data_IF_047761165933
#
_entry.id   IF_047761165933
#
_cell.length_a   1.000
_cell.length_b   1.000
_cell.length_c   1.000
_cell.angle_alpha   90.00
_cell.angle_beta   90.00
_cell.angle_gamma   90.00
#
_symmetry.space_group_name_H-M   'P 1'
#
loop_
_entity.id
_entity.type
_entity.pdbx_description
1 polymer ?
#
# COMPACT_ATOMS: atom_id res chain seq x y z
N UNK A 1 8.18 22.96 -12.11
CA UNK A 1 7.07 23.89 -11.73
C UNK A 1 7.17 24.54 -10.58
N UNK A 2 7.15 26.11 -10.33
CA UNK A 2 7.56 26.86 -8.66
C UNK A 2 6.67 26.97 -8.29
N UNK A 3 5.96 27.64 -7.45
CA UNK A 3 4.91 28.50 -6.62
C UNK A 3 4.36 27.87 -5.74
N UNK A 4 2.81 28.81 -4.83
CA UNK A 4 2.33 28.11 -4.43
C UNK A 4 1.44 26.47 -4.22
N UNK A 5 1.14 26.51 -5.76
CA UNK A 5 0.74 25.27 -6.42
C UNK A 5 1.62 24.05 -6.59
N UNK A 6 2.48 23.87 -6.42
CA UNK A 6 3.44 23.39 -6.02
C UNK A 6 3.67 22.73 -4.50
N UNK A 7 4.23 23.95 -3.67
CA UNK A 7 4.61 23.74 -2.27
C UNK A 7 3.28 23.51 -1.16
N UNK A 8 2.14 23.79 -1.57
CA UNK A 8 0.95 23.82 -0.99
C UNK A 8 0.14 22.96 -1.06
N UNK A 9 -0.25 22.33 -2.77
CA UNK A 9 -0.90 21.10 -2.88
C UNK A 9 -0.22 20.45 -3.27
N UNK A 10 0.75 20.55 -4.43
CA UNK A 10 1.16 18.90 -5.04
C UNK A 10 2.01 18.60 -4.17
N UNK A 11 3.08 18.93 -3.43
CA UNK A 11 4.11 18.43 -2.13
C UNK A 11 3.40 17.37 -1.17
N UNK A 12 2.47 17.89 -0.73
CA UNK A 12 1.76 17.33 0.33
C UNK A 12 1.09 16.32 -0.11
N UNK A 13 -0.01 16.48 -1.28
CA UNK A 13 -0.64 15.55 -1.67
C UNK A 13 0.56 14.10 -1.97
N UNK A 14 1.52 14.28 -2.78
CA UNK A 14 2.63 13.55 -2.60
C UNK A 14 2.91 12.93 -1.87
N UNK A 15 3.27 13.76 -0.83
CA UNK A 15 4.07 13.12 0.69
C UNK A 15 2.74 11.58 1.02
N UNK A 16 1.97 11.94 1.20
CA UNK A 16 0.52 11.13 1.19
C UNK A 16 0.40 9.97 0.46
N UNK A 17 1.23 9.84 -0.92
CA UNK A 17 0.85 8.86 -1.98
C UNK A 17 2.07 7.80 -2.00
N UNK A 18 3.06 8.78 -1.73
CA UNK A 18 4.74 8.14 -1.61
C UNK A 18 5.32 7.74 -0.35
N UNK A 19 4.52 8.27 0.59
CA UNK A 19 5.01 8.51 2.29
C UNK A 19 6.33 8.72 2.21
N UNK A 20 6.47 10.41 1.69
CA UNK A 20 7.40 11.02 1.48
C UNK A 20 7.41 12.18 1.88
N UNK A 21 8.02 12.92 2.49
CA UNK A 21 8.28 14.28 2.73
C UNK A 21 9.43 15.08 2.65
N UNK A 22 10.56 13.95 2.11
CA UNK A 22 12.41 14.56 2.16
C UNK A 22 12.55 14.66 0.82
N UNK A 23 11.80 14.74 -0.23
CA UNK A 23 11.98 14.73 -1.89
C UNK A 23 12.82 13.53 -2.34
N UNK A 24 13.23 12.24 -1.40
CA UNK A 24 13.97 11.19 -2.24
C UNK A 24 13.46 10.33 -3.24
N UNK A 25 11.95 10.02 -3.48
CA UNK A 25 11.89 9.63 -4.61
C UNK A 25 11.94 9.92 -5.65
N UNK A 26 12.23 9.11 -6.93
CA UNK A 26 12.54 9.38 -8.29
C UNK A 26 11.31 10.28 -8.91
N UNK A 27 11.73 11.25 -9.31
CA UNK A 27 11.02 12.19 -10.16
C UNK A 27 10.41 11.58 -11.53
N UNK A 28 10.63 10.87 -11.93
CA UNK A 28 10.16 9.82 -12.62
C UNK A 28 8.90 9.12 -12.23
N UNK A 29 9.33 8.51 -11.36
CA UNK A 29 8.05 7.98 -10.39
C UNK A 29 6.58 9.36 -10.31
N UNK A 30 7.39 10.14 -9.83
CA UNK A 30 6.45 11.27 -9.25
C UNK A 30 5.80 12.09 -10.56
N UNK A 31 6.45 12.20 -12.00
CA UNK A 31 6.05 12.81 -13.02
C UNK A 31 4.66 11.42 -13.54
N UNK A 32 4.88 10.25 -13.49
CA UNK A 32 4.39 8.99 -14.04
C UNK A 32 3.17 8.76 -12.75
N UNK A 33 2.81 9.14 -11.29
CA UNK A 33 1.99 9.41 -10.67
C UNK A 33 0.83 10.47 -10.78
N UNK A 34 1.62 12.06 -11.40
CA UNK A 34 0.55 12.97 -12.26
C UNK A 34 0.18 12.51 -12.73
N UNK A 35 0.73 12.19 -13.93
CA UNK A 35 0.01 11.52 -15.04
C UNK A 35 -1.37 10.55 -14.69
N UNK A 36 -1.07 9.76 -13.93
CA UNK A 36 -2.12 8.88 -13.58
C UNK A 36 -2.96 9.71 -12.73
N UNK A 37 -2.96 10.55 -11.89
CA UNK A 37 -3.77 11.39 -11.26
C UNK A 37 -4.67 12.46 -12.28
N UNK A 38 -3.75 13.21 -13.04
CA UNK A 38 -4.71 14.03 -14.41
C UNK A 38 -5.51 13.08 -15.08
N UNK A 39 -5.60 11.92 -15.26
CA UNK A 39 -6.22 10.76 -16.33
C UNK A 39 -6.54 10.60 -15.42
N UNK A 40 -7.10 9.46 -14.23
CA UNK A 40 -7.23 8.56 -13.98
C UNK A 40 -8.62 9.23 -12.87
N UNK A 41 -9.55 7.90 -12.34
CA UNK A 41 -10.31 8.51 -11.56
C UNK A 41 -10.15 7.39 -10.65
N UNK A 42 -9.44 7.60 -9.02
CA UNK A 42 -9.69 6.98 -8.25
C UNK A 42 -10.83 5.94 -7.66
N UNK A 43 -11.16 5.03 -7.11
CA UNK A 43 -12.55 4.14 -6.93
C UNK A 43 -11.64 3.47 -5.73
N UNK A 44 -13.01 2.86 -5.32
CA UNK A 44 -13.13 2.37 -4.12
C UNK A 44 -14.01 1.17 -3.77
N UNK A 45 -13.90 -0.55 -3.82
CA UNK A 45 -14.76 -1.56 -3.57
C UNK A 45 -16.09 -1.04 -3.16
N UNK A 46 -17.46 -1.38 -3.18
CA UNK A 46 -18.31 -1.16 -2.33
C UNK A 46 -18.35 -1.91 -1.05
N UNK A 47 -17.48 -3.03 -0.94
CA UNK A 47 -17.40 -3.52 0.27
C UNK A 47 -15.92 -3.60 0.38
N UNK A 48 -15.62 -2.33 0.31
CA UNK A 48 -13.74 -2.73 1.06
C UNK A 48 -12.93 -3.03 -0.06
N UNK A 49 -11.60 -2.81 0.53
CA UNK A 49 -10.31 -3.14 -0.68
C UNK A 49 -10.18 -4.59 -0.39
N UNK A 50 -10.64 -5.42 0.47
CA UNK A 50 -10.51 -6.62 0.89
C UNK A 50 -11.38 -7.20 -0.03
N UNK A 51 -12.03 -6.69 -1.20
CA UNK A 51 -13.29 -7.28 -1.93
C UNK A 51 -12.05 -7.87 -3.15
N UNK A 52 -11.02 -7.29 -3.51
CA UNK A 52 -10.46 -7.40 -4.65
C UNK A 52 -9.43 -8.62 -4.55
N UNK A 53 -8.80 -8.95 -3.19
CA UNK A 53 -8.23 -10.06 -2.91
C UNK A 53 -8.96 -11.41 -2.48
N UNK A 54 -9.86 -11.07 -2.13
CA UNK A 54 -11.14 -12.18 -2.24
C UNK A 54 -11.88 -12.57 -3.81
N UNK A 55 -12.21 -11.84 -4.59
CA UNK A 55 -12.20 -11.75 -5.63
C UNK A 55 -10.99 -12.51 -6.55
N UNK A 56 -10.18 -12.72 -6.63
CA UNK A 56 -8.82 -12.91 -6.95
C UNK A 56 -8.89 -14.64 -6.99
N UNK A 57 -8.65 -14.77 -4.94
CA UNK A 57 -8.43 -15.80 -4.67
C UNK A 57 -9.81 -17.14 -5.05
N UNK A 58 -11.09 -16.60 -4.84
CA UNK A 58 -12.04 -17.35 -5.47
C UNK A 58 -11.92 -17.54 -7.04
N UNK A 59 -11.56 -16.77 -8.12
CA UNK A 59 -11.05 -17.42 -9.02
C UNK A 59 -10.04 -17.98 -9.37
N UNK A 60 -8.94 -17.88 -8.65
CA UNK A 60 -8.04 -18.86 -8.41
C UNK A 60 -8.65 -20.30 -8.28
N UNK A 61 -9.41 -20.36 -7.21
CA UNK A 61 -10.00 -21.68 -6.56
C UNK A 61 -11.06 -22.85 -7.54
N UNK A 62 -11.55 -21.63 -8.80
CA UNK A 62 -12.37 -22.22 -9.27
C UNK A 62 -11.52 -22.44 -10.70
N UNK A 63 -10.00 -22.19 -10.95
CA UNK A 63 -9.30 -22.82 -12.08
C UNK A 63 -8.54 -24.13 -11.25
N UNK A 64 -9.29 -24.22 -9.98
CA UNK A 64 -7.90 -25.30 -9.27
C UNK A 64 -6.92 -24.83 -8.51
N UNK A 65 -6.82 -23.78 -8.09
CA UNK A 65 -5.95 -23.12 -7.48
C UNK A 65 -5.92 -23.57 -5.99
N UNK A 66 -4.90 -24.45 -5.06
CA UNK A 66 -5.11 -24.63 -3.36
C UNK A 66 -4.51 -23.27 -2.98
N UNK A 67 -5.36 -23.01 -2.06
CA UNK A 67 -4.91 -21.83 -1.17
C UNK A 67 -4.90 -22.10 0.14
N UNK A 68 -3.61 -22.23 0.85
CA UNK A 68 -3.69 -22.53 2.44
C UNK A 68 -3.09 -21.38 2.68
N UNK A 69 -4.12 -21.26 3.66
CA UNK A 69 -3.91 -20.05 5.09
C UNK A 69 -3.02 -20.37 5.84
N UNK A 70 -2.44 -19.75 6.75
CA UNK A 70 -1.56 -19.94 7.96
C UNK A 70 -0.74 -21.28 8.06
N UNK A 71 -0.39 -21.50 6.60
CA UNK A 71 0.65 -22.15 6.71
C UNK A 71 2.11 -21.53 5.72
N UNK A 72 2.65 -21.04 6.98
CA UNK A 72 3.80 -20.24 6.94
C UNK A 72 5.53 -21.25 6.24
N UNK A 73 5.68 -21.02 5.00
CA UNK A 73 6.92 -21.07 4.60
C UNK A 73 7.89 -20.78 5.33
N UNK A 74 8.82 -21.54 6.44
CA UNK A 74 9.98 -21.31 6.62
C UNK A 74 11.25 -20.88 6.12
N UNK A 75 11.29 -21.69 4.82
CA UNK A 75 12.70 -22.39 4.44
C UNK A 75 12.35 -22.66 2.83
N UNK A 76 12.88 -22.30 1.71
CA UNK A 76 13.04 -22.83 0.44
C UNK A 76 14.47 -23.97 0.49
N UNK A 77 14.51 -24.74 -0.09
CA UNK A 77 15.86 -25.19 -0.45
C UNK A 77 16.11 -26.63 -2.09
N UNK A 78 16.87 -25.37 -3.03
CA UNK A 78 16.68 -26.29 -3.96
C UNK A 78 17.48 -28.12 -3.90
N UNK A 79 16.95 -29.06 -4.13
CA UNK A 79 18.03 -30.34 -4.14
C UNK A 79 17.43 -31.42 -5.31
N UNK A 80 18.36 -31.81 -6.16
CA UNK A 80 18.08 -32.87 -7.49
C UNK A 80 16.58 -32.78 -7.91
N UNK A 81 17.18 -31.08 -8.15
CA UNK A 81 16.51 -30.70 -9.37
C UNK A 81 14.84 -30.03 -8.93
N UNK A 82 14.46 -30.36 -7.76
CA UNK A 82 13.01 -29.68 -7.32
C UNK A 82 13.42 -29.00 -5.85
N UNK A 83 12.39 -27.70 -6.34
CA UNK A 83 12.38 -27.03 -4.65
C UNK A 83 12.01 -27.93 -3.74
N UNK A 84 12.00 -27.77 -2.62
CA UNK A 84 11.21 -28.40 -0.99
C UNK A 84 11.37 -26.94 -0.43
N UNK A 85 10.17 -27.09 0.10
CA UNK A 85 9.33 -26.19 1.18
C UNK A 85 9.10 -26.34 2.24
N UNK A 86 9.74 -25.82 3.46
CA UNK A 86 9.66 -26.29 4.71
C UNK A 86 8.59 -25.39 5.58
N UNK A 87 7.71 -25.80 5.36
CA UNK A 87 6.09 -25.11 6.05
C UNK A 87 6.22 -25.65 7.61
N UNK A 88 6.03 -24.69 8.32
CA UNK A 88 5.88 -24.43 9.82
C UNK A 88 4.59 -25.63 10.47
N UNK A 89 5.16 -26.45 10.85
CA UNK A 89 3.88 -27.77 11.29
C UNK A 89 2.94 -28.39 10.27
N UNK A 90 3.41 -28.66 9.16
CA UNK A 90 3.30 -29.55 8.07
C UNK A 90 4.32 -30.17 7.23
N UNK A 91 4.04 -31.07 6.66
CA UNK A 91 4.89 -31.72 5.82
C UNK A 91 5.41 -30.91 4.47
N UNK A 92 6.95 -31.22 4.24
CA UNK A 92 7.46 -30.66 2.93
C UNK A 92 6.64 -30.79 1.92
N UNK A 93 6.74 -29.34 0.93
CA UNK A 93 5.82 -28.99 0.09
C UNK A 93 7.12 -29.21 -1.01
N UNK A 94 7.09 -30.02 -2.15
CA UNK A 94 8.18 -29.64 -3.02
C UNK A 94 7.25 -28.70 -5.04
N UNK A 95 8.01 -28.32 -5.35
CA UNK A 95 7.36 -27.57 -6.57
C UNK A 95 8.93 -27.83 -7.70
N UNK A 96 8.65 -27.45 -8.93
CA UNK A 96 9.38 -27.39 -9.79
C UNK A 96 9.64 -25.71 -10.49
N UNK A 97 8.57 -25.23 -9.91
CA UNK A 97 8.87 -23.67 -9.76
C UNK A 97 8.19 -22.56 -8.94
N UNK A 98 8.93 -21.54 -8.08
CA UNK A 98 8.81 -21.40 -7.00
C UNK A 98 8.17 -19.35 -7.58
N UNK A 99 6.95 -19.00 -7.00
CA UNK A 99 7.26 -17.85 -6.61
C UNK A 99 7.14 -17.12 -5.56
N UNK A 100 8.09 -16.66 -4.90
CA UNK A 100 8.45 -15.54 -3.78
C UNK A 100 7.75 -14.24 -3.65
N UNK A 101 6.43 -14.09 -3.49
CA UNK A 101 5.48 -12.67 -2.91
C UNK A 101 4.94 -12.51 -1.57
N UNK A 102 6.30 -12.22 -0.94
CA UNK A 102 6.47 -12.12 0.78
C UNK A 102 6.78 -11.07 1.53
N UNK A 103 6.60 -10.59 2.68
CA UNK A 103 6.61 -9.43 3.14
C UNK A 103 8.52 -8.98 2.80
N UNK A 104 8.17 -7.22 2.72
CA UNK A 104 9.76 -6.89 2.75
C UNK A 104 10.72 -7.33 3.18
N UNK A 105 10.61 -7.91 4.75
CA UNK A 105 11.51 -8.29 5.76
C UNK A 105 11.91 -10.20 5.55
N UNK A 106 11.06 -10.60 4.82
CA UNK A 106 11.09 -11.74 4.16
C UNK A 106 12.10 -12.26 3.19
N UNK A 107 11.97 -11.05 2.15
CA UNK A 107 12.57 -11.50 1.23
C UNK A 107 13.80 -11.78 0.71
N UNK A 108 14.88 -11.28 1.45
CA UNK A 108 16.52 -11.65 1.40
C UNK A 108 16.66 -12.96 2.24
N UNK A 109 15.70 -13.08 2.75
CA UNK A 109 15.88 -15.19 2.63
C UNK A 109 15.41 -15.72 1.54
N UNK A 110 14.28 -15.28 1.94
CA UNK A 110 13.78 -16.57 0.10
C UNK A 110 14.26 -16.34 -1.05
N UNK A 111 14.94 -15.22 -1.43
CA UNK A 111 15.30 -14.69 -2.91
C UNK A 111 16.89 -14.22 -2.83
N UNK A 112 17.25 -14.09 -1.97
CA UNK A 112 18.88 -14.19 -2.00
C UNK A 112 19.28 -12.40 -2.22
N UNK A 113 18.17 -11.61 -2.50
CA UNK A 113 17.72 -10.00 -3.14
C UNK A 113 18.11 -9.25 -1.76
N UNK A 114 18.17 -8.23 -1.87
CA UNK A 114 18.32 -7.13 -0.90
C UNK A 114 17.11 -6.95 -0.67
N UNK A 115 16.84 -6.69 0.90
CA UNK A 115 15.24 -6.59 1.19
C UNK A 115 14.99 -5.17 0.76
N UNK A 116 13.87 -4.54 0.16
CA UNK A 116 13.65 -3.59 -0.32
C UNK A 116 13.42 -2.49 0.92
N UNK A 117 13.89 -0.98 0.88
CA UNK A 117 13.67 -0.30 1.73
C UNK A 117 12.09 0.12 1.50
N UNK A 118 11.92 0.56 2.97
CA UNK A 118 10.20 0.69 3.13
C UNK A 118 9.71 1.88 3.91
N UNK A 119 8.79 2.77 3.41
CA UNK A 119 7.97 3.74 3.87
C UNK A 119 6.58 3.39 4.87
N UNK A 120 6.57 3.73 6.34
CA UNK A 120 5.16 3.76 6.72
C UNK A 120 4.43 4.49 6.73
N UNK A 121 2.93 4.17 6.84
CA UNK A 121 1.99 5.11 7.31
C UNK A 121 0.95 4.95 8.44
N UNK A 122 0.15 5.63 8.83
CA UNK A 122 -0.42 5.37 9.88
C UNK A 122 -1.68 5.92 9.91
N UNK A 123 -2.93 5.34 9.59
CA UNK A 123 -4.25 6.20 9.08
C UNK A 123 -5.20 5.93 10.74
N UNK A 124 -5.70 6.81 11.36
CA UNK A 124 -6.69 7.01 12.23
C UNK A 124 -7.83 7.05 11.81
N UNK A 125 -8.70 6.18 12.07
CA UNK A 125 -10.18 6.20 11.74
C UNK A 125 -11.06 7.25 12.68
N UNK A 126 -12.23 7.62 12.07
CA UNK A 126 -12.27 8.23 12.92
C UNK A 126 -14.34 8.09 12.16
N UNK A 127 -15.28 8.49 13.79
CA UNK A 127 -16.96 8.10 12.86
C UNK A 127 -17.54 9.70 13.26
N UNK A 128 -18.18 10.58 12.44
CA UNK A 128 -19.10 11.55 12.96
C UNK A 128 -20.36 11.30 12.15
N UNK A 129 -21.03 12.06 13.17
CA UNK A 129 -22.86 12.45 12.48
C UNK A 129 -22.99 13.71 11.76
N UNK A 130 -21.74 14.41 11.91
CA UNK A 130 -21.74 15.36 10.98
C UNK A 130 -20.20 15.47 9.97
N UNK A 131 -19.88 15.43 8.63
CA UNK A 131 -18.82 16.02 7.90
C UNK A 131 -19.14 16.93 6.72
N UNK A 132 -18.03 17.25 6.02
CA UNK A 132 -18.15 18.26 4.90
C UNK A 132 -18.67 17.71 3.86
N UNK A 133 -19.36 18.04 3.02
CA UNK A 133 -19.65 17.43 1.87
C UNK A 133 -18.97 17.09 1.06
N UNK A 134 -17.46 17.57 0.71
CA UNK A 134 -16.44 17.22 -0.03
C UNK A 134 -16.29 15.31 -0.19
N UNK A 135 -15.72 15.14 -1.10
CA UNK A 135 -15.22 13.31 -1.27
C UNK A 135 -13.97 13.04 -1.55
N UNK A 136 -13.44 14.80 -1.60
CA UNK A 136 -12.14 14.73 -2.29
C UNK A 136 -11.25 14.61 -0.94
N UNK A 137 -10.02 14.30 -1.48
CA UNK A 137 -8.92 14.45 -0.22
C UNK A 137 -8.37 15.75 -0.17
N UNK A 138 -8.44 15.69 0.93
CA UNK A 138 -7.90 17.11 1.68
C UNK A 138 -6.39 17.09 2.22
N UNK A 139 -5.87 18.35 1.86
CA UNK A 139 -4.26 18.40 2.52
C UNK A 139 -3.82 19.74 3.40
N UNK A 140 -3.15 19.66 3.77
CA UNK A 140 -2.54 21.11 4.74
C UNK A 140 -1.35 21.29 4.37
N UNK A 141 -1.86 22.61 2.74
CA UNK A 141 -0.70 23.19 2.47
C UNK A 141 0.27 24.01 3.42
N UNK A 142 -0.24 24.28 4.53
CA UNK A 142 0.73 24.87 5.79
C UNK A 142 1.81 23.67 6.56
N UNK A 143 1.22 22.45 5.87
CA UNK A 143 1.93 21.51 6.71
C UNK A 143 1.99 21.99 8.58
N UNK A 144 1.17 22.40 8.84
CA UNK A 144 0.85 22.72 10.33
C UNK A 144 0.91 21.54 11.45
N UNK A 145 0.49 20.79 10.31
CA UNK A 145 -0.04 19.28 12.07
C UNK A 145 0.75 18.16 11.20
N UNK A 146 0.77 16.50 11.49
CA UNK A 146 1.21 15.59 11.25
C UNK A 146 0.87 14.67 9.85
N UNK A 147 -0.79 15.66 9.32
CA UNK A 147 -1.62 14.83 8.31
C UNK A 147 -0.93 14.88 6.99
N UNK A 148 -1.02 13.71 6.61
CA UNK A 148 -0.20 14.64 4.97
C UNK A 148 -1.83 14.43 4.36
N UNK A 149 -2.78 13.95 4.70
CA UNK A 149 -3.95 13.49 4.18
C UNK A 149 -4.87 13.33 4.98
N UNK A 150 -6.59 13.97 4.95
CA UNK A 150 -7.85 13.34 5.43
C UNK A 150 -8.40 13.37 4.40
N UNK A 151 -9.62 12.30 4.41
CA UNK A 151 -10.96 12.04 3.21
C UNK A 151 -12.11 11.66 4.40
N UNK A 152 -13.35 12.51 3.97
CA UNK A 152 -14.11 11.80 4.31
C UNK A 152 -14.51 10.56 3.29
N UNK A 153 -14.24 9.43 3.93
CA UNK A 153 -14.31 8.11 3.20
C UNK A 153 -15.89 7.79 2.32
N UNK A 154 -16.73 7.88 3.52
CA UNK A 154 -18.06 7.61 3.27
C UNK A 154 -18.75 8.76 1.89
N UNK A 155 -18.57 9.39 1.80
CA UNK A 155 -18.63 10.89 0.64
C UNK A 155 -18.12 10.14 -0.53
N UNK A 156 -17.09 9.04 -0.36
CA UNK A 156 -16.95 8.63 -1.85
C UNK A 156 -17.37 7.44 -2.32
N UNK A 157 -17.47 6.67 -0.76
CA UNK A 157 -17.98 5.01 -0.48
C UNK A 157 -19.22 5.45 -0.02
N UNK A 158 -20.22 5.30 -0.13
CA UNK A 158 -21.31 5.66 0.90
C UNK A 158 -21.85 4.03 1.71
N UNK A 159 -21.05 3.21 1.30
CA UNK A 159 -21.71 2.07 1.80
C UNK A 159 -20.92 1.35 2.94
N UNK A 160 -19.34 2.57 3.43
CA UNK A 160 -18.76 2.58 4.30
C UNK A 160 -18.92 3.27 5.67
N UNK A 161 -20.36 3.47 5.97
CA UNK A 161 -20.89 4.48 7.14
C UNK A 161 -22.36 3.66 7.31
N UNK A 162 -22.71 3.38 7.78
CA UNK A 162 -24.31 3.56 8.61
C UNK A 162 -25.19 4.55 8.05
N UNK A 163 -26.16 4.79 7.71
CA UNK A 163 -27.23 5.80 7.94
C UNK A 163 -27.06 6.65 8.79
N UNK A 164 -26.73 8.02 8.30
CA UNK A 164 -26.78 9.37 9.42
C UNK A 164 -25.00 9.08 10.04
N UNK A 165 -23.87 8.33 9.58
CA UNK A 165 -23.01 8.51 10.20
C UNK A 165 -21.86 9.06 8.98
N UNK A 166 -20.78 9.05 8.99
CA UNK A 166 -19.85 9.50 8.21
C UNK A 166 -18.34 8.72 9.04
N UNK A 167 -17.85 8.17 7.81
CA UNK A 167 -16.31 7.33 8.01
C UNK A 167 -14.83 8.84 7.78
N UNK A 168 -14.20 8.67 8.65
CA UNK A 168 -13.13 9.68 7.86
C UNK A 168 -11.40 9.06 8.38
N UNK A 169 -10.90 9.02 7.50
CA UNK A 169 -9.35 8.70 7.38
C UNK A 169 -8.90 10.05 7.71
N UNK A 170 -7.99 9.90 8.38
CA UNK A 170 -6.77 10.80 8.92
C UNK A 170 -5.51 9.95 8.66
N UNK A 171 -4.57 9.88 7.66
CA UNK A 171 -3.56 9.76 7.51
C UNK A 171 -2.15 10.42 7.78
N UNK A 172 -1.42 9.51 8.28
CA UNK A 172 0.57 10.71 9.18
C UNK A 172 1.17 9.68 8.26
N UNK A 173 2.80 10.24 8.44
CA UNK A 173 3.83 9.66 7.98
C UNK A 173 4.09 8.46 9.25
N UNK A 174 4.63 7.41 9.09
CA UNK A 174 5.33 6.76 9.96
C UNK A 174 6.45 5.67 9.55
N UNK A 175 6.82 5.44 10.75
CA UNK A 175 8.42 4.63 10.73
C UNK A 175 9.49 5.37 11.35
N UNK A 176 10.11 6.09 10.01
CA UNK A 176 11.42 7.33 10.14
C UNK A 176 11.02 8.73 10.43
N UNK A 177 9.77 8.84 11.18
CA UNK A 177 8.97 9.72 11.87
C UNK A 177 8.55 9.04 13.21
N UNK A 178 8.78 9.84 14.58
CA UNK A 178 8.03 9.10 15.52
C UNK A 178 6.31 9.64 15.04
N UNK A 179 5.48 8.42 15.81
CA UNK A 179 3.93 7.92 15.48
C UNK A 179 3.61 9.31 16.14
N UNK A 180 3.10 9.77 15.11
CA UNK A 180 1.57 10.91 15.49
C UNK A 180 0.81 10.26 17.14
N UNK A 181 0.33 11.20 17.39
CA UNK A 181 -0.80 11.35 18.83
C UNK A 181 -1.72 11.76 18.49
N UNK A 182 -2.50 11.07 19.76
CA UNK A 182 -4.15 11.39 19.14
C UNK A 182 -4.46 12.62 18.72
N UNK A 183 -3.78 13.20 19.61
CA UNK A 183 -4.16 15.12 19.92
C UNK A 183 -3.55 15.83 19.03
N UNK A 184 -2.19 15.46 18.71
CA UNK A 184 -1.88 16.08 17.65
C UNK A 184 -2.58 16.07 16.26
N UNK A 185 -3.02 14.68 15.84
CA UNK A 185 -4.05 14.40 14.99
C UNK A 185 -5.31 15.42 15.10
N UNK A 186 -5.94 15.43 16.35
CA UNK A 186 -7.34 15.77 16.11
C UNK A 186 -7.02 17.42 15.99
N UNK A 187 -5.99 17.92 16.79
CA UNK A 187 -5.34 19.50 16.63
C UNK A 187 -5.66 19.82 15.03
N UNK A 188 -4.58 18.80 14.23
CA UNK A 188 -4.56 18.95 12.77
C UNK A 188 -5.92 18.92 12.02
N UNK A 189 -6.48 17.46 12.05
CA UNK A 189 -7.96 17.54 11.82
C UNK A 189 -8.74 18.83 12.27
N UNK A 190 -8.92 19.73 13.51
CA UNK A 190 -9.92 21.00 13.42
C UNK A 190 -9.05 21.95 12.77
N UNK A 191 -7.61 22.16 12.40
CA UNK A 191 -7.24 23.28 11.44
C UNK A 191 -8.17 22.63 10.07
N UNK A 192 -8.16 21.61 9.55
CA UNK A 192 -8.31 21.26 7.91
C UNK A 192 -9.96 21.72 8.16
N UNK A 193 -10.58 20.67 9.19
CA UNK A 193 -11.94 21.09 9.11
C UNK A 193 -12.81 21.80 9.45
N UNK A 194 -12.09 22.80 10.80
CA UNK A 194 -12.90 23.07 10.99
C UNK A 194 -13.19 22.41 12.80
N UNK A 195 -14.27 22.99 13.46
CA UNK A 195 -15.15 22.74 14.19
C UNK A 195 -15.74 21.22 14.48
N UNK A 196 -16.42 20.80 13.31
CA UNK A 196 -17.04 19.69 13.32
C UNK A 196 -16.40 18.59 13.11
N UNK A 197 -14.74 19.06 13.04
CA UNK A 197 -14.12 17.50 13.83
C UNK A 197 -13.75 17.48 14.67
N UNK A 198 -14.06 17.83 15.53
CA UNK A 198 -14.32 17.83 17.47
C UNK A 198 -15.49 17.07 18.05
N UNK A 199 -16.57 16.44 16.94
CA UNK A 199 -17.24 15.69 17.28
C UNK A 199 -17.53 14.63 16.93
N UNK A 200 -15.67 14.26 16.06
CA UNK A 200 -15.79 12.99 15.75
C UNK A 200 -14.93 12.28 16.97
N UNK A 201 -15.53 10.81 16.95
CA UNK A 201 -15.02 9.53 17.57
C UNK A 201 -14.49 8.61 17.16
N UNK A 202 -13.18 8.87 17.76
CA UNK A 202 -12.02 7.87 17.23
C UNK A 202 -12.41 6.07 17.11
N UNK A 203 -12.39 5.57 16.22
CA UNK A 203 -12.49 4.30 15.97
C UNK A 203 -11.45 3.26 16.70
N UNK A 204 -10.08 3.38 15.30
CA UNK A 204 -9.24 2.34 15.42
C UNK A 204 -8.13 3.69 15.01
N UNK A 205 -6.82 3.07 15.34
CA UNK A 205 -5.50 3.62 14.78
C UNK A 205 -4.94 2.42 14.11
N UNK A 206 -4.36 2.46 13.02
CA UNK A 206 -3.65 1.06 11.50
C UNK A 206 -2.07 1.57 11.58
N UNK A 207 -1.25 1.26 12.14
CA UNK A 207 0.43 2.00 11.77
C UNK A 207 0.87 0.32 11.16
N UNK A 208 1.19 1.45 10.26
CA UNK A 208 1.84 0.24 9.29
C UNK A 208 3.51 0.63 8.69
N UNK A 209 3.92 0.11 9.15
CA UNK A 209 5.86 0.04 9.05
C UNK A 209 6.45 0.22 7.55
N UNK A 210 5.47 -0.92 7.07
CA UNK A 210 6.20 -1.44 5.79
C UNK A 210 4.89 -1.01 5.16
N UNK A 211 4.28 0.19 5.08
CA UNK A 211 3.25 0.47 4.01
C UNK A 211 3.71 0.50 2.48
N UNK A 212 4.71 0.92 2.03
CA UNK A 212 5.17 0.94 0.68
C UNK A 212 6.44 0.96 0.25
N UNK A 213 7.13 0.09 -0.86
CA UNK A 213 8.19 0.37 -0.87
C UNK A 213 8.89 1.64 -1.16
N UNK A 214 10.10 2.25 -1.27
CA UNK A 214 10.81 3.32 -1.66
C UNK A 214 11.61 2.96 -2.71
N UNK A 215 11.18 4.45 -3.44
CA UNK A 215 12.05 4.15 -4.91
C UNK A 215 13.07 5.02 -5.27
N UNK A 216 13.93 5.60 -4.65
CA UNK A 216 14.69 6.39 -4.93
C UNK A 216 15.46 6.71 -6.48
N UNK A 217 15.66 7.41 -6.58
CA UNK A 217 16.39 7.53 -8.26
C UNK A 217 17.56 6.79 -8.25
N UNK A 218 17.99 6.06 -9.62
CA UNK A 218 17.19 5.67 -10.86
C UNK A 218 16.18 5.33 -10.52
N UNK A 219 14.93 5.82 -11.22
CA UNK A 219 13.21 4.89 -11.12
C UNK A 219 13.99 3.77 -11.83
N UNK A 220 13.86 2.18 -11.03
CA UNK A 220 14.35 1.06 -12.03
C UNK A 220 13.55 0.54 -12.69
N UNK A 221 14.15 -0.09 -13.67
CA UNK A 221 13.30 -0.51 -15.26
C UNK A 221 12.49 -1.58 -14.47
N UNK A 222 11.55 -2.28 -14.82
CA UNK A 222 10.53 -3.20 -14.60
C UNK A 222 11.74 -4.59 -14.18
N UNK A 223 12.02 -5.32 -13.42
CA UNK A 223 12.84 -6.10 -13.46
C UNK A 223 12.44 -7.58 -13.50
N UNK A 224 13.18 -8.40 -14.27
CA UNK A 224 12.88 -9.75 -14.37
C UNK A 224 12.40 -10.35 -13.23
N UNK A 225 11.07 -11.66 -13.17
CA UNK A 225 10.42 -12.42 -12.14
C UNK A 225 11.45 -13.62 -12.00
N UNK A 226 12.24 -14.47 -13.16
CA UNK A 226 13.10 -14.92 -12.94
C UNK A 226 14.41 -14.47 -12.15
N UNK A 227 14.98 -15.77 -11.04
CA UNK A 227 15.77 -14.85 -10.21
C UNK A 227 16.88 -16.11 -9.86
N UNK A 228 16.44 -17.37 -10.29
CA UNK A 228 17.46 -18.78 -10.28
C UNK A 228 16.45 -19.90 -11.22
N UNK A 229 17.33 -20.70 -10.95
CA UNK A 229 16.18 -21.91 -11.58
C UNK A 229 15.73 -22.42 -11.20
N UNK A 230 14.11 -22.42 -11.75
CA UNK A 230 12.86 -22.23 -11.25
C UNK A 230 12.45 -21.45 -10.08
N UNK A 231 12.33 -20.34 -9.99
CA UNK A 231 12.73 -19.48 -8.60
C UNK A 231 12.59 -18.08 -9.31
N UNK A 232 11.25 -17.62 -8.97
CA UNK A 232 10.86 -16.23 -9.69
C UNK A 232 10.36 -15.74 -8.13
N UNK A 233 10.35 -13.75 -8.83
CA UNK A 233 10.14 -12.64 -7.43
C UNK A 233 8.81 -12.09 -7.60
N UNK A 234 7.59 -12.07 -7.17
CA UNK A 234 6.60 -10.86 -7.45
C UNK A 234 6.59 -9.65 -5.94
N UNK A 235 6.09 -8.91 -6.20
CA UNK A 235 5.63 -7.85 -5.62
C UNK A 235 5.85 -6.21 -6.36
N UNK A 236 5.12 -5.25 -5.12
CA UNK A 236 5.19 -3.94 -5.13
C UNK A 236 6.29 -3.57 -5.64
N UNK A 237 7.41 -3.96 -4.78
CA UNK A 237 9.08 -3.72 -4.89
C UNK A 237 9.62 -4.23 -6.37
N UNK A 238 8.75 -4.86 -7.32
CA UNK A 238 9.45 -5.54 -8.56
C UNK A 238 9.07 -4.38 -9.58
N UNK A 239 8.10 -3.66 -9.46
CA UNK A 239 7.90 -2.55 -11.14
C UNK A 239 7.42 -0.99 -10.52
N UNK A 240 5.71 -0.65 -10.15
CA UNK A 240 6.15 0.49 -8.82
C UNK A 240 5.71 0.05 -7.54
N UNK A 241 5.80 0.91 -6.75
CA UNK A 241 4.75 0.72 -5.28
C UNK A 241 3.49 1.09 -5.17
N UNK A 242 3.07 0.12 -5.81
CA UNK A 242 1.54 -0.25 -5.77
C UNK A 242 0.74 -1.08 -5.92
N UNK A 243 -0.84 -0.91 -6.13
CA UNK A 243 -1.43 -2.60 -5.83
C UNK A 243 -1.16 -2.69 -7.71
N UNK A 244 -1.75 -2.09 -8.84
CA UNK A 244 -1.14 -2.28 -10.20
C UNK A 244 0.32 -2.98 -10.15
N UNK A 245 1.61 -2.19 -9.30
CA UNK A 245 2.55 -2.62 -9.81
C UNK A 245 2.63 -4.02 -9.12
N UNK A 246 2.13 -4.68 -8.33
CA UNK A 246 1.81 -5.77 -7.71
C UNK A 246 1.41 -6.51 -8.34
N UNK A 247 -0.06 -6.10 -9.16
CA UNK A 247 -0.68 -7.52 -10.17
C UNK A 247 0.35 -7.53 -11.45
N UNK A 248 1.05 -6.43 -11.51
CA UNK A 248 1.67 -6.20 -13.21
C UNK A 248 2.67 -7.50 -12.87
N UNK A 249 3.64 -7.02 -11.75
CA UNK A 249 4.64 -8.52 -11.30
C UNK A 249 4.54 -9.53 -11.32
N UNK A 250 3.04 -9.87 -10.48
CA UNK A 250 2.57 -11.69 -10.59
C UNK A 250 2.16 -11.81 -11.82
N UNK A 251 1.56 -11.18 -12.66
CA UNK A 251 1.33 -11.59 -14.47
C UNK A 251 3.03 -11.83 -14.63
N UNK A 252 3.91 -10.86 -14.33
CA UNK A 252 5.17 -11.17 -15.51
C UNK A 252 5.60 -12.54 -14.71
N UNK A 253 5.49 -12.92 -13.80
CA UNK A 253 5.75 -14.06 -13.30
C UNK A 253 5.64 -15.22 -13.51
N UNK A 254 4.11 -15.39 -13.86
CA UNK A 254 3.46 -16.47 -14.33
C UNK A 254 3.32 -16.17 -15.88
N UNK A 255 3.91 -15.48 -16.44
CA UNK A 255 4.28 -15.57 -17.79
C UNK A 255 5.93 -16.26 -18.34
N UNK A 256 6.03 -15.72 -17.11
CA UNK A 256 7.99 -16.39 -17.33
C UNK A 256 8.09 -17.83 -16.85
N UNK A 257 7.04 -18.52 -16.04
CA UNK A 257 6.69 -20.13 -16.45
C UNK A 257 6.38 -20.41 -17.18
N UNK A 258 5.28 -19.94 -17.95
CA UNK A 258 4.17 -20.98 -19.32
C UNK A 258 4.90 -20.65 -20.41
N UNK A 259 5.57 -19.73 -20.52
CA UNK A 259 6.63 -19.39 -21.69
C UNK A 259 5.02 -18.15 -22.53
#
# INVERSE_FOLDING_TARGET
>A
MRGPLRREVLEPFLAGVIADDDGRTSQNYVRLLLRLFALGWPGLPAGGIAALPAQIADTARRAGADIRLSHAVRRLRHRRGVWELKVAGADVVRAQEVVVAVDPGAVEAFTGLPAPAVRGLQTWWFAGTEAPASALLSVDGTRSGPLVNTVVMSRTAPSYAPPGRHLIAATSLYGARPAATEGEVRAHLRHIWGPVAEGWDLLRRDDIAAALPALPPPMRRAAPSRIGTGLHVAGDHRDTPSIQGALTSGVRAARGILG
#
